data_IF_362375908558
#
_entry.id   IF_362375908558
#
_cell.length_a   1.000
_cell.length_b   1.000
_cell.length_c   1.000
_cell.angle_alpha   90.00
_cell.angle_beta   90.00
_cell.angle_gamma   90.00
#
_symmetry.space_group_name_H-M   'P 1'
#
loop_
_entity.id
_entity.type
_entity.pdbx_description
1 polymer ?
#
# COMPACT_ATOMS: atom_id res chain seq x y z
N UNK A 1 -2.63 10.23 13.56
CA UNK A 1 -3.10 8.87 12.98
C UNK A 1 -2.05 7.79 14.51
N UNK A 2 -3.29 7.01 14.17
CA UNK A 2 -2.53 5.83 15.36
C UNK A 2 -1.81 4.53 14.47
N UNK A 3 -0.32 4.16 15.21
CA UNK A 3 0.34 3.41 14.52
C UNK A 3 1.13 2.56 15.42
N UNK A 4 0.44 0.92 14.57
CA UNK A 4 0.54 -0.15 15.60
C UNK A 4 1.38 -1.04 14.76
N UNK A 5 2.70 -1.86 15.21
CA UNK A 5 3.83 -2.33 15.15
C UNK A 5 3.58 -3.89 15.70
N UNK A 6 3.32 -4.90 14.63
CA UNK A 6 3.35 -6.25 14.72
C UNK A 6 4.70 -6.90 14.40
N UNK A 7 5.48 -8.02 15.26
CA UNK A 7 6.60 -8.50 14.70
C UNK A 7 6.08 -10.15 14.40
N UNK A 8 6.71 -10.70 12.97
CA UNK A 8 5.93 -12.19 12.94
C UNK A 8 7.35 -12.93 12.64
N UNK A 9 7.09 -14.38 12.33
CA UNK A 9 8.49 -14.56 12.17
C UNK A 9 8.58 -14.67 10.79
N UNK A 10 7.65 -13.96 9.66
CA UNK A 10 8.30 -13.76 8.56
C UNK A 10 8.65 -12.21 8.16
N UNK A 11 8.15 -11.36 9.02
CA UNK A 11 8.50 -9.99 8.92
C UNK A 11 8.15 -8.92 10.11
N UNK A 12 7.53 -8.17 9.19
CA UNK A 12 6.85 -6.69 10.51
C UNK A 12 5.66 -5.92 9.71
N UNK A 13 4.65 -5.68 10.55
CA UNK A 13 3.76 -5.23 9.73
C UNK A 13 3.29 -3.61 10.58
N UNK A 14 3.01 -2.81 10.09
CA UNK A 14 2.68 -1.26 10.36
C UNK A 14 1.09 -0.97 10.41
N UNK A 15 0.62 -0.86 10.84
CA UNK A 15 -0.73 -1.14 10.48
C UNK A 15 -1.18 0.89 11.16
N UNK A 16 -1.73 1.13 10.12
CA UNK A 16 -1.80 2.81 10.36
C UNK A 16 -3.59 3.03 10.33
N UNK A 17 -4.01 3.73 11.20
CA UNK A 17 -5.46 4.05 11.81
C UNK A 17 -5.63 5.40 12.33
N UNK A 18 -6.86 5.99 11.77
CA UNK A 18 -7.50 6.66 12.21
C UNK A 18 -8.79 6.99 11.89
N UNK A 19 -9.94 8.05 12.50
CA UNK A 19 -11.14 7.83 12.26
C UNK A 19 -11.71 8.10 10.89
N UNK A 20 -10.89 8.30 10.09
CA UNK A 20 -11.54 8.69 8.50
C UNK A 20 -10.61 7.45 7.74
N UNK A 21 -9.56 6.50 8.02
CA UNK A 21 -9.02 6.34 7.40
C UNK A 21 -8.21 4.93 7.76
N UNK A 22 -7.45 3.87 7.26
CA UNK A 22 -6.38 3.17 7.32
C UNK A 22 -5.79 2.07 6.67
N UNK A 23 -4.71 1.92 6.87
CA UNK A 23 -4.39 0.87 5.81
C UNK A 23 -2.93 0.44 6.53
N UNK A 24 -2.29 -0.52 5.77
CA UNK A 24 -1.22 -1.42 6.42
C UNK A 24 0.10 -1.33 5.74
N UNK A 25 1.65 -1.66 6.16
CA UNK A 25 2.71 -1.65 5.53
C UNK A 25 3.04 -2.98 6.08
N UNK A 26 3.76 -3.73 4.92
CA UNK A 26 4.33 -4.98 5.37
C UNK A 26 5.19 -5.07 5.09
N UNK A 27 6.32 -5.25 5.56
CA UNK A 27 7.94 -5.93 5.28
C UNK A 27 8.30 -7.32 5.66
N UNK A 28 8.66 -8.28 4.28
CA UNK A 28 8.90 -9.13 4.63
C UNK A 28 10.59 -9.51 5.11
N UNK A 29 11.28 -10.37 5.80
CA UNK A 29 12.53 -10.60 6.21
C UNK A 29 13.54 -10.79 5.06
N UNK A 30 13.28 -11.48 3.97
CA UNK A 30 13.67 -11.90 2.45
C UNK A 30 14.17 -10.64 1.96
N UNK A 31 13.31 -9.81 2.23
CA UNK A 31 13.09 -8.62 1.20
C UNK A 31 13.17 -6.89 1.50
N UNK A 32 14.47 -6.87 1.64
CA UNK A 32 15.07 -5.45 2.22
C UNK A 32 14.71 -4.01 1.54
N UNK A 33 13.95 -4.14 0.32
CA UNK A 33 14.05 -3.20 -0.67
C UNK A 33 12.66 -2.89 -0.66
N UNK A 34 11.59 -3.75 -0.32
CA UNK A 34 10.11 -3.54 -0.60
C UNK A 34 9.23 -3.77 0.10
N UNK A 35 8.32 -2.54 0.28
CA UNK A 35 7.19 -2.38 1.30
C UNK A 35 5.94 -2.99 0.66
N UNK A 36 5.03 -3.48 1.21
CA UNK A 36 3.60 -3.95 0.44
C UNK A 36 2.60 -3.15 1.23
N UNK A 37 1.69 -2.38 0.02
CA UNK A 37 0.61 -1.52 0.99
C UNK A 37 -0.28 -2.39 1.01
N UNK A 38 -1.19 -2.08 1.79
CA UNK A 38 -2.63 -2.99 1.95
C UNK A 38 -3.62 -2.59 2.60
N UNK A 39 -4.72 -3.49 2.62
CA UNK A 39 -5.89 -2.80 3.59
C UNK A 39 -6.23 -1.63 3.34
N UNK A 40 -5.82 -1.11 2.60
CA UNK A 40 -6.40 0.98 2.29
C UNK A 40 -7.97 0.78 2.42
N UNK A 41 -8.29 1.57 3.10
CA UNK A 41 -9.49 1.75 3.35
C UNK A 41 -10.24 3.53 3.60
N UNK A 42 -11.28 4.16 3.32
CA UNK A 42 -11.55 5.11 3.31
C UNK A 42 -12.84 4.85 4.06
N UNK A 43 -13.44 5.46 5.23
CA UNK A 43 -14.34 5.93 5.47
C UNK A 43 -15.49 6.45 4.37
N UNK A 44 -16.81 5.67 4.44
CA UNK A 44 -17.98 6.76 3.26
C UNK A 44 -18.22 7.92 3.24
N UNK A 45 -17.93 8.42 4.75
CA UNK A 45 -18.21 9.75 5.15
C UNK A 45 -17.00 10.69 4.83
N UNK A 46 -16.25 10.01 4.42
CA UNK A 46 -14.63 10.78 4.57
C UNK A 46 -14.24 10.73 2.94
N UNK A 47 -14.76 10.37 2.17
CA UNK A 47 -14.36 10.25 0.84
C UNK A 47 -14.41 11.51 0.33
N UNK A 48 -14.11 11.52 -1.11
CA UNK A 48 -13.65 13.09 -1.74
C UNK A 48 -12.90 13.99 -1.00
N UNK A 49 -12.11 14.24 -0.20
CA UNK A 49 -11.89 14.87 0.66
C UNK A 49 -10.18 14.77 0.45
N UNK A 50 -9.82 13.34 -0.79
CA UNK A 50 -7.76 13.72 -0.86
C UNK A 50 -7.82 12.86 0.40
N UNK A 51 -8.26 12.59 1.00
CA UNK A 51 -7.86 11.32 2.20
C UNK A 51 -6.58 10.36 1.39
N UNK A 52 -7.47 9.53 0.13
CA UNK A 52 -6.66 8.28 -0.41
C UNK A 52 -5.52 8.85 -0.65
N UNK A 53 -4.98 10.63 -1.22
CA UNK A 53 -3.80 10.68 -1.70
C UNK A 53 -3.35 11.03 -0.31
N UNK A 54 -3.30 11.74 0.42
CA UNK A 54 -2.92 11.73 1.99
C UNK A 54 -2.39 10.12 2.42
N UNK A 55 -2.92 9.40 2.34
CA UNK A 55 -2.59 7.83 2.51
C UNK A 55 -1.18 7.05 1.37
N UNK A 56 -0.71 7.86 0.56
CA UNK A 56 -0.09 7.57 -0.36
C UNK A 56 1.20 8.26 -0.32
N UNK A 57 0.93 9.51 -0.24
CA UNK A 57 1.91 10.39 0.89
C UNK A 57 2.61 9.82 2.16
N UNK A 58 1.82 9.42 2.99
CA UNK A 58 2.23 8.78 4.37
C UNK A 58 3.08 7.27 3.99
N UNK A 59 2.04 6.62 3.45
CA UNK A 59 3.25 5.54 2.56
C UNK A 59 4.26 5.53 2.20
N UNK A 60 4.89 6.62 1.21
CA UNK A 60 5.82 7.06 0.49
C UNK A 60 6.87 7.39 1.45
N UNK A 61 6.71 8.66 2.77
CA UNK A 61 7.41 8.99 3.78
C UNK A 61 7.43 7.70 4.96
N UNK A 62 6.88 7.02 5.15
CA UNK A 62 7.23 5.75 6.23
C UNK A 62 8.17 4.85 5.24
N UNK A 63 8.01 4.53 4.50
CA UNK A 63 8.34 3.64 3.63
C UNK A 63 9.78 4.37 3.02
N UNK A 64 10.27 5.41 3.14
CA UNK A 64 11.45 5.88 3.10
C UNK A 64 12.31 5.92 4.40
N UNK A 65 11.09 6.68 5.44
CA UNK A 65 11.89 6.64 6.87
C UNK A 65 12.60 5.23 6.88
N UNK A 66 11.74 3.84 6.79
CA UNK A 66 12.40 2.44 6.93
C UNK A 66 13.61 2.16 6.02
N UNK A 67 14.02 2.82 5.17
CA UNK A 67 15.06 2.78 4.34
C UNK A 67 14.49 1.87 2.88
N UNK A 68 13.00 1.59 2.38
CA UNK A 68 13.04 0.89 1.51
C UNK A 68 12.64 2.01 0.28
N UNK A 69 12.77 1.28 -0.50
CA UNK A 69 12.82 1.93 -2.08
C UNK A 69 11.74 1.67 -2.67
N UNK A 70 11.30 0.58 -2.51
CA UNK A 70 9.58 0.24 -3.86
C UNK A 70 8.66 0.22 -2.91
N UNK A 71 7.38 0.62 -2.96
CA UNK A 71 6.28 0.15 -2.37
C UNK A 71 5.10 -1.09 -3.69
N UNK A 72 5.13 -1.91 -3.11
CA UNK A 72 4.05 -3.04 -4.21
C UNK A 72 2.80 -3.33 -3.24
N UNK A 73 1.83 -3.60 -4.63
CA UNK A 73 0.26 -3.45 -4.23
C UNK A 73 -0.44 -4.37 -5.25
N UNK A 74 -1.38 -5.23 -4.85
CA UNK A 74 -1.96 -5.98 -5.29
C UNK A 74 -3.58 -5.29 -5.70
N UNK A 75 -4.05 -5.44 -6.89
CA UNK A 75 -5.34 -4.94 -7.06
C UNK A 75 -5.82 -5.74 -8.04
N UNK A 76 -7.19 -5.45 -8.40
CA UNK A 76 -7.80 -6.18 -9.48
C UNK A 76 -7.87 -4.90 -10.86
N UNK A 77 -6.91 -5.92 -11.61
CA UNK A 77 -6.75 -5.15 -12.98
C UNK A 77 -7.88 -4.59 -13.44
N UNK A 78 -8.97 -5.07 -13.71
CA UNK A 78 -10.15 -3.86 -13.92
C UNK A 78 -10.76 -2.86 -13.76
N UNK A 79 -10.25 -3.04 -12.36
CA UNK A 79 -11.59 -1.81 -11.43
C UNK A 79 -10.59 -0.47 -11.53
N UNK A 80 -11.70 0.56 -11.29
CA UNK A 80 -11.33 1.59 -11.28
C UNK A 80 -9.81 2.45 -10.23
N UNK A 81 -9.87 1.60 -9.35
CA UNK A 81 -8.85 1.70 -8.34
C UNK A 81 -7.03 1.43 -8.95
N UNK A 82 -7.27 0.18 -9.95
CA UNK A 82 -6.15 0.08 -10.06
C UNK A 82 -5.63 1.76 -11.49
N UNK A 83 -6.89 2.24 -12.11
CA UNK A 83 -6.55 3.48 -12.69
C UNK A 83 -6.30 4.70 -11.83
N UNK A 84 -6.50 4.71 -10.58
CA UNK A 84 -6.46 5.75 -9.65
C UNK A 84 -4.86 5.57 -8.99
N UNK A 85 -4.40 4.14 -8.87
CA UNK A 85 -2.80 3.77 -8.46
C UNK A 85 -1.95 4.23 -9.39
N UNK A 86 -2.33 3.65 -11.02
CA UNK A 86 -1.87 4.29 -11.85
C UNK A 86 -1.46 5.93 -12.35
N UNK A 87 -2.19 6.40 -12.20
CA UNK A 87 -2.59 7.91 -11.94
C UNK A 87 -1.40 8.71 -10.76
N UNK A 88 -1.12 8.00 -9.26
CA UNK A 88 -0.37 7.92 -8.80
C UNK A 88 1.18 7.30 -8.52
N UNK A 89 2.04 7.14 -9.59
CA UNK A 89 2.93 6.30 -9.70
C UNK A 89 2.80 5.09 -9.57
N UNK A 90 2.27 4.35 -9.86
CA UNK A 90 2.21 2.73 -9.99
C UNK A 90 2.33 2.52 -11.18
N UNK A 91 3.32 1.40 -11.18
CA UNK A 91 2.68 0.81 -12.63
C UNK A 91 2.66 -0.94 -12.70
N UNK A 92 2.06 -1.13 -13.33
CA UNK A 92 2.11 -3.19 -13.42
C UNK A 92 3.17 -3.71 -13.29
N UNK A 93 3.38 -4.76 -12.86
CA UNK A 93 4.50 -5.34 -13.07
C UNK A 93 4.58 -7.20 -13.73
N UNK A 94 3.49 -7.61 -13.35
CA UNK A 94 2.69 -8.87 -13.20
C UNK A 94 1.26 -9.48 -12.98
N UNK A 95 1.26 -10.07 -13.59
CA UNK A 95 0.03 -10.94 -12.74
C UNK A 95 0.13 -11.76 -11.06
N UNK A 96 -0.99 -11.79 -10.37
CA UNK A 96 -0.81 -13.14 -9.70
C UNK A 96 -1.04 -14.23 -10.24
N UNK A 97 -0.22 -14.73 -9.67
CA UNK A 97 0.17 -16.25 -9.55
C UNK A 97 -1.47 -16.94 -9.61
N UNK A 98 -2.19 -16.96 -8.57
CA UNK A 98 -3.50 -17.63 -8.08
C UNK A 98 -4.70 -17.00 -8.66
N UNK A 99 -4.81 -16.07 -9.17
CA UNK A 99 -5.88 -15.13 -9.80
C UNK A 99 -5.66 -14.04 -10.67
N UNK A 100 -5.49 -14.37 -11.89
CA UNK A 100 -4.84 -13.33 -13.18
C UNK A 100 -6.22 -11.83 -13.37
N UNK A 101 -6.97 -11.92 -12.54
CA UNK A 101 -7.93 -10.95 -12.46
C UNK A 101 -7.10 -9.81 -11.74
N UNK A 102 -6.29 -9.82 -10.59
CA UNK A 102 -5.40 -9.39 -10.08
C UNK A 102 -4.17 -9.44 -10.85
N UNK A 103 -3.32 -7.81 -10.19
CA UNK A 103 -1.63 -7.38 -11.00
C UNK A 103 -1.44 -6.55 -10.06
N UNK A 104 -0.11 -7.02 -9.66
CA UNK A 104 0.94 -6.56 -8.77
C UNK A 104 1.03 -5.38 -9.29
N UNK A 105 1.60 -3.89 -8.54
CA UNK A 105 1.69 -2.69 -9.11
C UNK A 105 2.93 -2.54 -8.25
N UNK A 106 3.89 -1.54 -8.81
CA UNK A 106 4.98 -0.62 -8.29
C UNK A 106 5.23 0.53 -8.31
N UNK A 107 5.91 1.27 -7.27
CA UNK A 107 6.13 2.61 -6.85
C UNK A 107 7.23 2.68 -6.65
N UNK A 108 8.08 3.40 -7.50
CA UNK A 108 9.72 3.52 -6.90
C UNK A 108 9.80 4.80 -5.98
N UNK A 109 10.07 4.99 -4.73
CA UNK A 109 10.23 5.84 -4.39
C UNK A 109 11.52 7.23 -4.39
#
# INVERSE_FOLDING_TARGET
MTVTKETTDWGVVYYYKNEYCRFALYAYNDDKNTMYLSNVKVAQSARGRGIGNNILELADKEAKKYNYTVICLKVIKSSWVHDWYANHGYSDFCYDHEDAAYVWMKHTL
#
